data_IF_278107001680
#
_entry.id   IF_278107001680
#
_cell.length_a   1.000
_cell.length_b   1.000
_cell.length_c   1.000
_cell.angle_alpha   90.00
_cell.angle_beta   90.00
_cell.angle_gamma   90.00
#
_symmetry.space_group_name_H-M   'P 1'
#
loop_
_entity.id
_entity.type
_entity.pdbx_description
1 polymer ?
#
# COMPACT_ATOMS: atom_id res chain seq x y z
N UNK A 1 8.15 -9.17 4.88
CA UNK A 1 6.46 -8.86 5.82
C UNK A 1 5.36 -10.00 5.13
N UNK A 2 4.67 -10.67 5.86
CA UNK A 2 3.33 -11.34 5.68
C UNK A 2 2.36 -11.29 6.09
N UNK A 3 1.37 -11.58 5.92
CA UNK A 3 0.51 -11.57 7.19
C UNK A 3 -1.29 -11.49 6.18
N UNK A 4 -2.27 -11.27 6.74
CA UNK A 4 -3.63 -11.60 6.38
C UNK A 4 -4.14 -10.31 4.86
N UNK A 5 -2.96 -9.10 5.18
CA UNK A 5 -3.18 -8.13 4.21
C UNK A 5 -2.25 -8.05 3.32
N UNK A 6 -1.03 -8.99 3.33
CA UNK A 6 -0.21 -9.11 2.45
C UNK A 6 0.40 -10.40 2.19
N UNK A 7 -0.57 -11.93 1.35
CA UNK A 7 -0.19 -12.97 2.27
C UNK A 7 1.36 -13.25 0.91
N UNK A 8 1.58 -12.92 -0.13
CA UNK A 8 2.18 -13.20 -0.87
C UNK A 8 3.69 -12.48 -0.70
N UNK A 9 3.60 -11.50 -0.41
CA UNK A 9 4.80 -10.09 -0.11
C UNK A 9 4.85 -8.84 0.21
N UNK A 10 5.03 -8.13 0.97
CA UNK A 10 5.31 -6.70 1.67
C UNK A 10 6.66 -6.86 2.30
N UNK A 11 6.64 -5.29 1.76
CA UNK A 11 8.72 -5.02 2.21
C UNK A 11 8.62 -3.63 3.13
N UNK A 12 9.46 -3.96 3.57
CA UNK A 12 9.75 -2.31 4.81
C UNK A 12 11.06 -2.69 5.05
N UNK A 13 12.14 -1.37 4.84
CA UNK A 13 13.16 -0.79 5.37
C UNK A 13 14.10 -0.42 6.77
N UNK A 14 13.47 -1.35 7.76
CA UNK A 14 13.56 -1.17 9.20
C UNK A 14 14.91 -0.20 9.49
N UNK A 15 16.20 -0.25 8.64
CA UNK A 15 16.64 1.33 9.10
C UNK A 15 16.34 2.18 8.85
N UNK A 16 15.65 2.38 7.98
CA UNK A 16 14.82 3.83 7.96
C UNK A 16 13.57 4.08 8.74
N UNK A 17 13.55 3.11 9.80
CA UNK A 17 12.55 3.31 10.38
C UNK A 17 12.73 3.78 11.88
N UNK A 18 12.01 4.57 12.68
CA UNK A 18 12.61 4.69 13.73
C UNK A 18 12.03 3.58 14.77
N UNK A 19 12.71 3.13 15.81
CA UNK A 19 12.63 1.81 16.55
C UNK A 19 11.02 1.76 17.19
N UNK A 20 10.85 3.07 17.70
CA UNK A 20 9.36 3.42 18.46
C UNK A 20 8.18 2.86 17.04
N UNK A 21 8.41 2.97 16.00
CA UNK A 21 7.55 2.77 14.59
C UNK A 21 7.83 0.99 14.53
N UNK A 22 8.27 0.07 15.04
CA UNK A 22 8.46 -1.07 14.99
C UNK A 22 7.77 -1.71 14.81
N UNK A 23 6.72 -1.29 15.87
CA UNK A 23 5.09 -2.03 16.37
C UNK A 23 4.26 -1.15 16.24
N UNK A 24 3.12 -0.42 15.25
CA UNK A 24 2.86 0.37 14.83
C UNK A 24 1.35 -0.24 14.25
N UNK A 25 0.31 0.58 14.61
CA UNK A 25 -1.39 0.32 14.96
C UNK A 25 -1.86 1.24 14.75
N UNK A 26 -3.20 1.26 13.87
CA UNK A 26 -3.75 2.48 13.79
C UNK A 26 -4.82 2.60 12.70
N UNK A 27 -5.61 3.09 12.27
CA UNK A 27 -7.11 3.00 11.86
C UNK A 27 -6.59 3.49 10.11
N UNK A 28 -7.01 3.03 9.51
CA UNK A 28 -6.86 2.77 7.93
C UNK A 28 -7.50 4.26 7.69
N UNK A 29 -6.58 5.09 6.13
CA UNK A 29 -6.92 6.17 5.56
C UNK A 29 -6.67 5.71 4.44
N UNK A 30 -7.64 5.40 3.36
CA UNK A 30 -7.86 4.17 2.30
C UNK A 30 -7.80 5.87 0.86
N UNK A 31 -6.80 5.14 0.27
CA UNK A 31 -6.67 6.05 -1.47
C UNK A 31 -6.43 5.28 -2.48
N UNK A 32 -7.37 5.41 -3.35
CA UNK A 32 -7.09 5.08 -5.03
C UNK A 32 -5.56 4.68 -6.05
N UNK A 33 -5.10 6.26 -4.97
CA UNK A 33 -3.70 6.49 -5.90
C UNK A 33 -3.07 7.76 -5.20
N UNK A 34 -1.94 7.69 -5.41
CA UNK A 34 -0.91 8.75 -4.74
C UNK A 34 -1.26 10.25 -4.63
N UNK A 35 -2.34 10.63 -5.74
CA UNK A 35 -2.43 11.72 -6.10
C UNK A 35 -3.26 12.49 -4.64
N UNK A 36 -4.00 11.62 -4.52
CA UNK A 36 -5.15 11.64 -3.62
C UNK A 36 -5.01 11.89 -2.11
N UNK A 37 -4.04 10.60 -1.83
CA UNK A 37 -3.10 10.74 -0.41
C UNK A 37 -2.61 12.20 -0.54
N UNK A 38 -1.46 12.37 -1.43
CA UNK A 38 -0.63 13.76 -1.09
C UNK A 38 -1.96 14.84 -0.53
N UNK A 39 -3.00 14.91 -1.36
CA UNK A 39 -3.84 16.24 -0.99
C UNK A 39 -4.73 15.58 -0.26
N UNK A 40 -4.72 14.83 0.33
CA UNK A 40 -5.30 14.53 2.12
C UNK A 40 -4.05 15.03 3.10
N UNK A 41 -2.59 14.55 2.81
CA UNK A 41 -1.75 15.26 3.65
C UNK A 41 -1.44 16.85 3.53
N UNK A 42 -1.53 17.32 2.89
CA UNK A 42 -1.83 18.70 2.04
C UNK A 42 -2.56 19.40 2.55
N UNK A 43 -3.89 18.90 2.68
CA UNK A 43 -5.14 19.67 3.20
C UNK A 43 -5.36 19.30 4.79
N UNK A 44 -4.33 18.58 5.60
CA UNK A 44 -4.29 18.31 7.07
C UNK A 44 -5.27 17.70 7.64
N UNK A 45 -5.73 16.18 6.78
CA UNK A 45 -7.01 15.38 6.89
C UNK A 45 -6.25 14.24 7.55
N UNK A 46 -5.09 14.20 7.31
CA UNK A 46 -4.03 12.46 8.36
C UNK A 46 -3.69 13.62 9.27
N UNK A 47 -3.89 12.13 10.31
CA UNK A 47 -4.11 12.75 12.09
C UNK A 47 -2.75 11.57 12.71
N UNK A 48 -2.34 11.91 13.47
CA UNK A 48 -1.31 11.18 14.42
C UNK A 48 -1.85 9.87 14.77
N UNK A 49 -1.29 8.68 14.09
CA UNK A 49 -1.97 6.94 14.15
C UNK A 49 -2.15 6.97 13.37
N UNK A 50 -2.91 7.59 12.29
CA UNK A 50 -3.69 6.92 10.65
C UNK A 50 -2.42 6.37 10.14
N UNK A 51 -2.86 4.78 9.17
CA UNK A 51 -2.25 4.42 8.50
C UNK A 51 -2.78 4.76 6.98
N UNK A 52 -1.84 5.34 6.38
CA UNK A 52 -2.39 5.36 4.78
C UNK A 52 -2.00 4.42 3.74
N UNK A 53 -3.32 3.93 3.18
CA UNK A 53 -3.21 2.77 2.23
C UNK A 53 -3.63 3.42 0.98
N UNK A 54 -2.76 2.91 0.02
CA UNK A 54 -2.22 3.84 -0.92
C UNK A 54 -2.42 2.68 -1.85
N UNK A 55 -3.83 1.97 -2.42
CA UNK A 55 -3.55 0.93 -3.21
C UNK A 55 -4.03 1.12 -4.95
N UNK A 56 -3.68 0.53 -5.52
CA UNK A 56 -3.87 0.40 -7.16
C UNK A 56 -2.63 0.77 -7.68
N UNK A 57 -1.60 0.77 -7.22
CA UNK A 57 0.01 1.72 -7.74
C UNK A 57 0.55 0.53 -7.36
N UNK A 58 0.06 -0.70 -8.01
CA UNK A 58 1.23 -2.23 -8.45
C UNK A 58 1.24 -2.27 -9.48
N UNK A 59 2.37 -3.25 -9.84
CA UNK A 59 2.24 -3.37 -11.68
C UNK A 59 1.58 -3.63 -12.69
N UNK A 60 0.01 -3.91 -12.13
CA UNK A 60 -0.98 -3.86 -12.77
C UNK A 60 -2.03 -2.79 -12.69
N UNK A 61 -2.25 -2.10 -11.34
CA UNK A 61 -2.94 -1.14 -11.02
C UNK A 61 -2.11 -0.14 -11.37
N UNK A 62 -0.78 0.52 -11.34
CA UNK A 62 -0.42 1.70 -11.54
C UNK A 62 -0.90 2.14 -13.01
N UNK A 63 -0.14 1.59 -14.11
CA UNK A 63 0.37 0.05 -14.20
C UNK A 63 1.86 0.60 -13.65
N UNK A 64 2.64 -0.36 -13.39
CA UNK A 64 4.49 -0.28 -14.21
C UNK A 64 4.77 -0.07 -12.25
N UNK A 65 3.85 -0.26 -11.53
CA UNK A 65 4.55 0.19 -10.14
C UNK A 65 5.42 1.33 -9.73
N UNK A 66 4.30 2.54 -9.90
CA UNK A 66 5.60 3.47 -9.84
C UNK A 66 6.11 3.84 -8.21
N UNK A 67 7.13 4.47 -8.15
CA UNK A 67 8.01 5.29 -7.12
C UNK A 67 6.93 6.18 -6.63
N UNK A 68 6.78 5.91 -5.09
CA UNK A 68 5.99 6.81 -4.48
C UNK A 68 7.43 7.71 -3.50
N UNK A 69 7.46 8.81 -3.95
CA UNK A 69 7.79 9.77 -3.05
C UNK A 69 7.48 10.56 -2.67
N UNK A 70 6.55 11.29 -2.71
CA UNK A 70 6.00 12.27 -2.92
C UNK A 70 5.22 11.78 -0.93
N UNK A 71 4.92 11.57 -1.23
CA UNK A 71 3.68 11.02 0.14
C UNK A 71 4.38 11.09 1.51
N UNK A 72 5.68 10.41 1.33
CA UNK A 72 6.31 10.31 2.83
C UNK A 72 7.11 11.68 2.65
N UNK A 73 7.60 12.09 2.07
CA UNK A 73 7.69 13.72 2.02
C UNK A 73 7.05 15.00 2.45
N UNK A 74 5.48 14.77 2.07
CA UNK A 74 4.56 15.81 2.85
C UNK A 74 4.51 14.96 4.31
N UNK A 75 4.45 14.11 4.75
CA UNK A 75 3.78 13.37 5.85
C UNK A 75 5.72 14.23 6.85
N UNK A 76 7.21 14.23 6.21
CA UNK A 76 7.90 14.82 6.90
C UNK A 76 7.64 16.35 7.38
N UNK A 77 7.06 17.21 6.43
CA UNK A 77 6.97 18.31 6.23
C UNK A 77 5.82 18.89 7.55
N UNK A 78 5.16 17.36 7.72
CA UNK A 78 3.69 17.82 8.07
C UNK A 78 4.15 17.61 9.89
N UNK A 79 5.86 16.93 9.71
CA UNK A 79 5.85 16.39 11.60
C UNK A 79 5.26 14.82 11.68
N UNK A 80 4.70 14.58 10.93
CA UNK A 80 3.40 13.57 10.85
C UNK A 80 4.42 12.18 10.44
N UNK A 81 6.09 12.16 9.61
CA UNK A 81 6.34 10.71 9.48
C UNK A 81 6.89 9.72 10.32
N UNK A 82 6.75 10.20 11.76
CA UNK A 82 7.01 9.27 12.78
C UNK A 82 5.98 8.76 13.72
N UNK A 83 4.87 9.35 12.80
CA UNK A 83 3.46 8.97 13.40
C UNK A 83 2.54 8.70 12.87
N UNK A 84 2.54 8.30 11.71
CA UNK A 84 1.67 8.07 10.55
C UNK A 84 2.26 6.86 9.99
N UNK A 85 2.01 6.18 9.13
CA UNK A 85 2.69 4.77 8.16
C UNK A 85 1.95 4.63 7.09
N UNK A 86 2.79 4.45 6.05
CA UNK A 86 1.97 4.31 4.55
C UNK A 86 2.48 3.06 4.38
N UNK A 87 1.25 2.18 3.55
CA UNK A 87 1.20 1.08 2.67
C UNK A 87 0.74 1.04 1.68
N UNK A 88 0.98 0.38 0.73
CA UNK A 88 0.67 -0.15 -0.45
C UNK A 88 1.24 -1.32 -1.35
N UNK A 89 0.64 -1.61 -2.54
CA UNK A 89 0.65 -2.53 -3.63
C UNK A 89 2.00 -1.89 -4.71
N UNK A 90 2.30 -0.54 -4.39
CA UNK A 90 3.41 -0.13 -5.18
C UNK A 90 4.38 0.14 -4.34
N UNK A 91 5.47 0.79 -4.97
CA UNK A 91 6.81 0.71 -4.63
C UNK A 91 7.25 2.25 -3.88
N UNK A 92 8.50 2.09 -2.79
CA UNK A 92 9.29 3.78 -2.34
C UNK A 92 10.01 3.47 -2.69
N UNK A 93 10.56 5.14 -2.64
CA UNK A 93 12.44 5.41 -2.91
C UNK A 93 12.82 4.94 -1.75
N UNK A 94 14.10 4.65 -2.66
CA UNK A 94 15.16 4.58 -1.50
C UNK A 94 15.48 5.14 -0.45
N UNK A 95 15.07 6.67 -0.80
CA UNK A 95 15.68 7.72 0.28
C UNK A 95 14.47 8.14 1.34
N UNK A 96 13.30 7.21 0.98
CA UNK A 96 12.63 7.69 2.16
C UNK A 96 13.35 7.00 3.33
N UNK A 97 11.95 7.34 4.20
CA UNK A 97 12.66 7.73 5.88
C UNK A 97 11.00 7.73 6.67
N UNK A 98 11.08 6.80 7.29
CA UNK A 98 10.08 6.48 8.15
C UNK A 98 9.13 5.52 8.28
N UNK A 99 7.61 4.86 8.79
CA UNK A 99 7.03 3.77 8.50
C UNK A 99 6.45 3.62 7.83
N UNK A 100 7.03 2.80 6.69
CA UNK A 100 6.20 2.29 5.24
C UNK A 100 6.55 0.58 5.05
N UNK A 101 5.53 0.23 4.43
CA UNK A 101 5.43 -1.15 3.77
C UNK A 101 4.97 -0.80 2.44
N UNK A 102 5.84 -1.82 1.17
CA UNK A 102 5.18 -1.41 0.13
C UNK A 102 5.27 -2.87 -0.52
N UNK A 103 5.12 -3.11 -1.93
CA UNK A 103 5.35 -4.35 -2.55
C UNK A 103 4.17 -5.54 -2.32
N UNK A 104 3.26 -5.19 -1.45
CA UNK A 104 1.90 -5.58 -1.06
C UNK A 104 1.39 -6.79 -2.14
N UNK A 105 1.55 -7.75 -2.32
CA UNK A 105 0.77 -9.09 -2.94
C UNK A 105 0.06 -9.69 -2.53
N UNK A 106 -1.00 -10.21 -3.31
CA UNK A 106 -1.75 -9.70 -4.38
C UNK A 106 -1.82 -8.10 -4.52
N UNK A 107 -1.64 -7.40 -5.36
CA UNK A 107 -2.20 -5.80 -5.19
C UNK A 107 -3.27 -5.96 -5.74
N UNK A 108 -4.00 -4.71 -5.40
CA UNK A 108 -5.31 -4.26 -5.55
C UNK A 108 -5.89 -4.39 -6.10
N UNK A 109 -5.16 -3.79 -7.81
CA UNK A 109 -5.60 -4.47 -8.99
C UNK A 109 -6.26 -5.37 -9.59
N UNK A 110 -5.45 -6.87 -8.64
CA UNK A 110 -5.72 -8.12 -8.70
C UNK A 110 -6.88 -9.02 -7.81
N UNK A 111 -7.42 -8.22 -7.06
CA UNK A 111 -8.17 -8.01 -5.76
C UNK A 111 -7.47 -8.96 -4.40
N UNK A 112 -6.51 -8.37 -4.50
CA UNK A 112 -5.84 -8.64 -3.16
C UNK A 112 -6.13 -8.43 -2.60
N UNK A 113 -6.05 -8.58 -0.60
CA UNK A 113 -6.65 -7.96 0.49
C UNK A 113 -6.90 -7.09 0.60
N UNK A 114 -5.83 -6.25 0.43
CA UNK A 114 -5.17 -4.81 0.19
C UNK A 114 -6.50 -3.83 -0.50
N UNK A 115 -7.29 -4.34 -1.44
CA UNK A 115 -8.64 -4.00 -2.01
C UNK A 115 -9.90 -4.03 -1.29
N UNK A 116 -9.75 -5.00 -0.03
CA UNK A 116 -11.03 -5.07 0.78
C UNK A 116 -10.96 -4.07 1.83
N UNK A 117 -9.65 -3.04 2.21
CA UNK A 117 -9.59 -2.30 3.38
C UNK A 117 -10.55 -1.23 3.06
N UNK A 118 -10.95 -0.50 3.95
CA UNK A 118 -12.05 0.71 4.45
C UNK A 118 -11.62 1.44 5.16
N UNK A 119 -11.91 2.60 4.98
CA UNK A 119 -11.64 3.88 5.98
C UNK A 119 -11.95 3.65 7.45
N UNK A 120 -10.95 3.59 8.52
CA UNK A 120 -11.40 2.95 10.00
C UNK A 120 -10.98 1.41 10.25
N UNK A 121 -10.58 0.97 9.20
CA UNK A 121 -9.93 -0.49 9.60
C UNK A 121 -8.55 -0.27 10.59
N UNK A 122 -8.40 -1.40 11.40
CA UNK A 122 -7.19 -1.48 12.11
C UNK A 122 -6.08 -1.91 11.91
N UNK A 123 -4.92 -1.53 10.99
CA UNK A 123 -4.11 -2.33 10.21
C UNK A 123 -2.61 -2.11 11.41
N UNK A 124 -2.14 -3.24 11.19
CA UNK A 124 -0.84 -3.60 12.47
C UNK A 124 0.30 -3.72 11.62
N UNK A 125 1.52 -2.96 11.88
CA UNK A 125 2.52 -3.08 11.05
C UNK A 125 4.07 -3.72 12.43
N UNK A 126 4.36 -4.93 12.48
CA UNK A 126 4.56 -5.64 13.35
C UNK A 126 6.27 -6.33 12.37
N UNK A 127 7.20 -5.05 12.68
CA UNK A 127 8.65 -5.64 11.97
C UNK A 127 8.72 -6.61 12.75
N UNK A 128 9.00 -6.42 13.54
CA UNK A 128 10.06 -7.74 14.48
C UNK A 128 9.21 -9.20 14.41
N UNK A 129 7.96 -9.14 14.19
CA UNK A 129 7.09 -10.65 13.86
C UNK A 129 7.29 -10.70 12.26
N UNK A 130 7.66 -9.50 11.59
CA UNK A 130 7.72 -9.42 9.93
C UNK A 130 5.89 -9.33 9.61
N UNK A 131 5.00 -9.15 10.24
CA UNK A 131 3.74 -9.02 10.38
C UNK A 131 3.10 -7.90 9.87
N UNK A 132 2.49 -7.92 8.58
CA UNK A 132 1.39 -6.91 7.86
C UNK A 132 -0.27 -7.50 8.15
N UNK A 133 -0.84 -6.91 9.12
CA UNK A 133 -2.22 -7.49 8.95
C UNK A 133 -2.97 -6.25 9.04
N UNK A 134 -4.64 -6.41 9.10
CA UNK A 134 -5.62 -5.82 9.11
C UNK A 134 -6.78 -6.56 10.20
N UNK A 135 -7.46 -6.07 11.32
CA UNK A 135 -8.37 -6.22 11.98
C UNK A 135 -9.37 -6.49 11.53
N UNK A 136 -9.54 -7.61 10.37
CA UNK A 136 -10.67 -8.19 9.64
C UNK A 136 -10.97 -9.84 10.07
N UNK A 137 -11.81 -10.35 9.87
CA UNK A 137 -11.84 -12.21 9.83
C UNK A 137 -11.45 -12.37 8.49
N UNK A 138 -11.03 -13.68 8.34
CA UNK A 138 -11.32 -14.21 6.68
C UNK A 138 -12.29 -13.74 6.40
N UNK A 139 -13.42 -14.17 6.76
CA UNK A 139 -15.01 -14.14 6.57
C UNK A 139 -15.39 -12.82 5.91
N UNK A 140 -14.58 -11.29 6.76
CA UNK A 140 -15.05 -10.23 6.41
C UNK A 140 -14.29 -9.38 5.25
N UNK A 141 -13.16 -10.31 5.45
CA UNK A 141 -12.02 -9.82 3.80
C UNK A 141 -12.79 -10.71 2.87
N UNK A 142 -12.87 -12.31 2.76
CA UNK A 142 -13.99 -12.85 1.59
C UNK A 142 -15.07 -12.35 1.25
N UNK A 143 -16.16 -11.53 1.56
CA UNK A 143 -17.22 -10.99 1.61
C UNK A 143 -17.08 -9.53 1.26
N UNK A 144 -16.21 -9.01 1.81
CA UNK A 144 -15.83 -7.29 1.16
C UNK A 144 -15.46 -7.43 -0.49
N UNK A 145 -14.67 -8.95 -1.07
CA UNK A 145 -13.71 -8.68 -2.04
C UNK A 145 -15.16 -9.97 -2.80
N UNK A 146 -16.14 -10.51 -2.47
CA UNK A 146 -17.06 -11.15 -3.05
C UNK A 146 -17.62 -10.40 -4.55
N UNK A 147 -17.86 -9.00 -3.87
CA UNK A 147 -18.57 -7.67 -4.76
C UNK A 147 -17.61 -6.88 -5.85
N UNK A 148 -16.00 -7.06 -5.24
CA UNK A 148 -15.18 -6.36 -5.14
C UNK A 148 -15.14 -6.38 -7.15
N UNK A 149 -15.00 -5.29 -7.69
CA UNK A 149 -14.63 -4.95 -9.23
C UNK A 149 -13.45 -3.93 -9.33
N UNK A 150 -12.32 -4.42 -10.32
CA UNK A 150 -11.37 -3.57 -10.46
C UNK A 150 -12.09 -1.96 -11.04
N UNK A 151 -11.54 -1.10 -10.41
CA UNK A 151 -11.97 0.13 -10.55
C UNK A 151 -11.73 0.59 -12.28
N UNK A 152 -11.88 1.28 -13.07
CA UNK A 152 -11.85 1.51 -14.28
C UNK A 152 -10.62 2.08 -14.25
N UNK A 153 -9.40 1.30 -15.22
CA UNK A 153 -8.22 2.53 -15.40
C UNK A 153 -8.50 3.18 -16.69
N UNK A 154 -7.84 4.13 -16.36
CA UNK A 154 -7.36 5.12 -17.25
C UNK A 154 -7.50 4.20 -19.29
N UNK A 155 -7.51 4.58 -19.96
CA UNK A 155 -7.49 4.08 -21.47
C UNK A 155 -5.79 4.33 -21.47
N UNK A 156 -5.30 2.54 -21.08
CA UNK A 156 -3.58 2.63 -21.79
C UNK A 156 -3.92 2.01 -23.07
N UNK A 157 -2.34 2.50 -23.82
CA UNK A 157 -2.09 2.07 -24.83
C UNK A 157 -0.85 1.99 -25.08
N UNK A 158 -0.38 1.00 -26.31
CA UNK A 158 0.98 0.98 -26.17
C UNK A 158 1.71 -0.12 -24.90
N UNK A 159 3.32 0.23 -24.37
CA UNK A 159 3.72 -0.81 -23.51
C UNK A 159 3.04 -0.63 -22.61
N UNK A 160 2.57 -0.13 -21.79
CA UNK A 160 1.69 -0.03 -20.67
C UNK A 160 0.75 -0.65 -20.79
N UNK A 161 0.03 -0.67 -21.37
CA UNK A 161 -0.92 -1.55 -22.23
C UNK A 161 -0.77 -2.99 -22.15
N UNK A 162 0.39 -3.16 -22.47
CA UNK A 162 1.00 -4.98 -22.62
C UNK A 162 1.11 -5.11 -20.93
N UNK A 163 1.82 -4.31 -20.66
CA UNK A 163 2.60 -4.63 -19.00
C UNK A 163 1.50 -4.96 -18.04
N UNK A 164 0.73 -4.00 -18.27
CA UNK A 164 -0.64 -4.34 -17.20
C UNK A 164 -1.43 -5.45 -17.33
N UNK A 165 -1.25 -6.26 -18.30
CA UNK A 165 -2.16 -7.39 -19.09
C UNK A 165 -1.04 -8.74 -18.08
N UNK A 166 0.02 -8.83 -18.63
CA UNK A 166 1.20 -9.30 -18.79
C UNK A 166 2.39 -9.42 -17.44
N UNK A 167 1.93 -8.38 -16.52
CA UNK A 167 3.16 -8.08 -15.71
C UNK A 167 3.03 -9.49 -14.34
N UNK A 168 3.67 -9.87 -14.01
CA UNK A 168 3.86 -10.47 -12.87
C UNK A 168 3.36 -10.00 -11.57
N UNK A 169 3.00 -10.77 -10.30
CA UNK A 169 2.84 -9.97 -9.53
C UNK A 169 3.93 -9.09 -8.89
N UNK A 170 4.20 -8.41 -7.66
CA UNK A 170 5.33 -7.70 -6.79
C UNK A 170 6.11 -8.89 -6.29
N UNK A 171 5.42 -9.69 -5.73
CA UNK A 171 6.32 -11.15 -5.02
C UNK A 171 6.82 -12.07 -6.43
N UNK A 172 6.90 -11.97 -7.29
CA UNK A 172 7.41 -12.29 -8.74
C UNK A 172 7.84 -11.32 -9.33
N UNK A 173 8.81 -10.15 -9.02
CA UNK A 173 9.61 -9.69 -9.29
C UNK A 173 8.78 -8.49 -10.59
N UNK A 174 7.53 -8.22 -10.43
CA UNK A 174 6.87 -7.40 -11.46
C UNK A 174 7.24 -7.72 -13.03
N UNK A 175 8.14 -9.01 -13.46
CA UNK A 175 8.33 -9.32 -14.75
C UNK A 175 7.54 -9.20 -15.73
N UNK A 176 7.05 -9.55 -16.97
CA UNK A 176 6.07 -9.69 -17.87
C UNK A 176 6.14 -11.49 -18.13
N UNK A 177 5.12 -11.96 -17.98
CA UNK A 177 5.44 -13.23 -17.96
C UNK A 177 4.86 -13.28 -19.70
N UNK A 178 5.76 -13.82 -19.74
CA UNK A 178 5.90 -14.45 -21.85
C UNK A 178 5.45 -16.13 -21.84
#
# INVERSE_FOLDING_TARGET
MRGNLAPGTGITKPIAMDPAMYHFSGPARVFDCEEDANLAILNGKIKDGDVLVIRYEGPKGGPGMREMYFAMKLLYGRGLAKKTAIITDGRFSGTNNGCFVGHISPEAAEGGPIAAVRDGDIITIDVENKRLDVDLSPEELEARLKDWKRPPQKELKGILAIYAKLAASAAEGGMMKV
#
